data_IF_838870342126
#
_entry.id   IF_838870342126
#
_cell.length_a   1.000
_cell.length_b   1.000
_cell.length_c   1.000
_cell.angle_alpha   90.00
_cell.angle_beta   90.00
_cell.angle_gamma   90.00
#
_symmetry.space_group_name_H-M   'P 1'
#
loop_
_entity.id
_entity.type
_entity.pdbx_description
1 polymer ?
#
# COMPACT_ATOMS: atom_id res chain seq x y z
N UNK A 1 49.14 4.65 9.61
CA UNK A 1 48.90 6.67 8.63
C UNK A 1 47.62 6.09 8.24
N UNK A 2 46.47 7.09 8.38
CA UNK A 2 45.27 7.10 7.52
C UNK A 2 45.47 8.57 7.16
N UNK A 3 44.80 8.86 5.86
CA UNK A 3 44.74 10.18 5.09
C UNK A 3 43.85 11.08 5.41
N UNK A 4 43.82 11.90 5.38
CA UNK A 4 43.18 13.15 5.44
C UNK A 4 41.63 13.65 4.81
N UNK A 5 41.02 13.88 5.28
CA UNK A 5 39.73 14.36 5.37
C UNK A 5 39.49 15.91 4.46
N UNK A 6 38.82 16.08 3.22
CA UNK A 6 38.39 17.28 2.66
C UNK A 6 37.31 18.17 3.11
N UNK A 7 37.21 19.63 3.51
CA UNK A 7 36.45 20.37 4.01
C UNK A 7 36.34 21.29 3.22
N UNK A 8 34.81 21.53 2.49
CA UNK A 8 34.82 22.98 1.32
C UNK A 8 35.01 23.93 1.87
N UNK A 9 35.43 25.49 1.14
CA UNK A 9 35.97 26.53 1.19
C UNK A 9 35.11 27.95 0.80
N UNK A 10 34.48 28.22 1.42
CA UNK A 10 33.66 29.57 0.94
C UNK A 10 34.79 30.84 1.05
N UNK A 11 34.22 31.42 0.07
CA UNK A 11 34.68 32.88 -0.62
C UNK A 11 33.72 33.22 -1.16
N UNK A 12 33.27 35.00 -1.50
CA UNK A 12 32.96 36.10 -0.73
C UNK A 12 32.14 37.24 -1.66
N UNK A 13 31.37 37.77 -1.01
CA UNK A 13 30.52 38.71 -1.50
C UNK A 13 31.43 40.05 -2.41
N UNK A 14 29.79 40.55 -3.06
CA UNK A 14 29.68 42.15 -3.66
C UNK A 14 30.22 42.61 -4.28
N UNK A 15 29.43 43.16 -5.71
CA UNK A 15 29.58 44.08 -6.42
C UNK A 15 28.58 44.97 -6.41
N UNK A 16 27.76 46.11 -6.11
CA UNK A 16 26.77 46.51 -6.96
C UNK A 16 27.13 47.31 -7.34
N UNK A 17 26.78 48.17 -8.30
CA UNK A 17 26.93 48.94 -9.39
C UNK A 17 25.36 49.50 -9.84
N UNK A 18 25.70 50.77 -10.09
CA UNK A 18 24.38 51.68 -10.09
C UNK A 18 23.37 52.20 -11.17
N UNK A 19 22.36 52.52 -10.88
CA UNK A 19 21.37 53.05 -11.77
C UNK A 19 22.07 54.36 -12.38
N UNK A 20 22.41 54.61 -13.43
CA UNK A 20 21.94 56.17 -14.51
C UNK A 20 20.99 56.34 -15.17
N UNK A 21 20.22 57.25 -15.18
CA UNK A 21 18.92 57.74 -16.12
C UNK A 21 19.86 57.99 -17.50
N UNK A 22 18.86 57.76 -18.68
CA UNK A 22 18.83 58.24 -19.52
C UNK A 22 17.71 58.94 -19.95
N UNK A 23 18.31 60.31 -20.37
CA UNK A 23 17.32 61.72 -20.51
C UNK A 23 15.97 61.86 -21.19
N UNK A 24 15.00 63.01 -20.69
CA UNK A 24 14.00 62.67 -21.19
C UNK A 24 13.76 63.96 -22.34
N UNK A 25 13.03 63.91 -23.69
CA UNK A 25 12.52 64.67 -24.57
C UNK A 25 12.89 64.60 -25.94
N UNK A 26 12.23 63.51 -26.73
CA UNK A 26 12.50 63.79 -28.28
C UNK A 26 10.90 63.63 -29.00
N UNK A 27 9.92 64.54 -28.97
CA UNK A 27 9.04 64.54 -30.11
C UNK A 27 7.22 63.88 -29.83
N UNK A 28 6.66 64.57 -29.69
CA UNK A 28 4.93 65.00 -29.42
C UNK A 28 4.36 64.01 -30.99
N UNK A 29 3.60 63.69 -30.61
CA UNK A 29 2.39 63.13 -31.56
C UNK A 29 2.23 62.30 -32.35
N UNK A 30 1.16 61.14 -32.30
CA UNK A 30 0.31 60.42 -32.88
C UNK A 30 -0.71 59.52 -32.64
N UNK A 31 -1.88 59.75 -32.05
CA UNK A 31 -2.66 59.00 -31.58
C UNK A 31 -3.54 58.28 -32.86
N UNK A 32 -3.36 56.66 -32.42
CA UNK A 32 -3.87 55.92 -32.72
C UNK A 32 -4.19 54.51 -31.79
N UNK A 33 -5.46 54.49 -31.16
CA UNK A 33 -6.78 54.02 -31.72
C UNK A 33 -6.35 52.39 -31.06
N UNK A 34 -7.35 51.79 -30.37
CA UNK A 34 -7.91 50.34 -29.87
C UNK A 34 -6.68 49.21 -29.47
N UNK A 35 -7.79 48.74 -27.93
CA UNK A 35 -7.12 47.55 -27.43
C UNK A 35 -7.20 46.88 -28.03
N UNK A 36 -6.13 45.66 -28.02
CA UNK A 36 -5.96 43.99 -27.34
C UNK A 36 -5.47 44.10 -25.94
N UNK A 37 -6.60 43.68 -24.93
CA UNK A 37 -5.53 43.25 -23.71
C UNK A 37 -5.29 41.88 -24.16
N UNK A 38 -4.13 41.46 -24.02
CA UNK A 38 -3.46 40.34 -24.04
C UNK A 38 -2.93 39.88 -22.73
N UNK A 39 -4.07 39.49 -21.59
CA UNK A 39 -3.92 38.23 -20.36
C UNK A 39 -2.93 37.90 -20.59
N UNK A 40 -1.88 38.22 -20.30
CA UNK A 40 -0.68 37.35 -19.89
C UNK A 40 -1.14 36.17 -19.10
N UNK A 41 -2.07 35.36 -18.86
CA UNK A 41 -2.06 34.50 -18.28
C UNK A 41 -0.84 33.96 -18.68
N UNK A 42 -0.22 33.40 -17.75
CA UNK A 42 0.63 32.69 -18.10
C UNK A 42 0.34 31.11 -17.94
N UNK A 43 0.33 30.59 -19.42
CA UNK A 43 0.47 29.36 -19.71
C UNK A 43 1.07 28.83 -18.85
N UNK A 44 0.38 27.89 -17.68
CA UNK A 44 0.69 27.20 -16.92
C UNK A 44 0.68 26.14 -17.72
N UNK A 45 2.09 25.31 -17.91
CA UNK A 45 2.30 24.26 -18.78
C UNK A 45 1.58 23.33 -17.44
N UNK A 46 1.18 21.68 -18.19
CA UNK A 46 0.68 20.71 -17.56
C UNK A 46 1.86 21.00 -16.39
N UNK A 47 1.44 21.16 -14.77
CA UNK A 47 2.13 21.21 -13.82
C UNK A 47 2.35 19.66 -13.92
N UNK A 48 3.93 19.97 -13.74
CA UNK A 48 4.75 18.90 -12.81
C UNK A 48 4.41 18.81 -11.15
N UNK A 49 2.98 18.09 -11.24
CA UNK A 49 2.67 18.43 -10.27
C UNK A 49 3.48 17.47 -9.30
N UNK A 50 4.48 18.37 -8.25
CA UNK A 50 4.80 17.85 -6.83
C UNK A 50 3.52 17.05 -6.48
N UNK A 51 4.50 15.79 -5.70
CA UNK A 51 3.21 15.00 -5.21
C UNK A 51 2.76 15.31 -3.67
N UNK A 52 1.35 15.47 -3.72
CA UNK A 52 0.63 16.12 -2.90
C UNK A 52 0.75 15.30 -1.82
N UNK A 53 0.31 16.23 -0.17
CA UNK A 53 0.39 15.03 0.74
C UNK A 53 -1.22 15.50 1.20
N UNK A 54 -1.96 14.98 1.72
CA UNK A 54 -3.23 15.15 1.82
C UNK A 54 -3.44 14.50 2.69
N UNK A 55 -3.97 14.96 4.31
CA UNK A 55 -3.92 14.68 5.39
C UNK A 55 -5.31 14.19 5.78
N UNK A 56 -5.56 12.81 6.63
CA UNK A 56 -6.90 12.74 7.12
C UNK A 56 -6.83 12.17 8.31
N UNK A 57 -7.86 12.74 9.97
CA UNK A 57 -8.89 13.89 9.00
C UNK A 57 -9.23 15.33 8.65
N UNK A 58 -7.54 15.56 8.97
CA UNK A 58 -7.55 17.44 8.82
C UNK A 58 -7.89 18.17 7.43
N UNK A 59 -7.77 17.41 6.30
CA UNK A 59 -8.05 17.96 5.26
C UNK A 59 -9.35 17.16 5.29
N UNK A 60 -9.34 16.18 4.50
CA UNK A 60 -10.64 15.24 4.70
C UNK A 60 -11.04 14.34 5.66
N UNK A 61 -12.63 14.31 5.46
CA UNK A 61 -12.94 13.54 6.87
C UNK A 61 -13.10 12.22 6.97
N UNK A 62 -12.77 11.46 5.91
CA UNK A 62 -12.46 9.83 5.95
C UNK A 62 -11.36 9.63 4.84
N UNK A 63 -10.95 8.49 4.98
CA UNK A 63 -9.49 8.18 4.07
C UNK A 63 -10.29 8.09 3.01
N UNK A 64 -11.08 7.57 2.40
CA UNK A 64 -11.71 7.16 1.18
C UNK A 64 -12.26 9.06 0.44
N UNK A 65 -12.83 9.40 1.11
CA UNK A 65 -12.54 11.23 0.81
C UNK A 65 -11.03 11.61 0.18
N UNK A 66 -9.71 10.74 1.50
CA UNK A 66 -8.60 11.46 1.03
C UNK A 66 -8.06 10.77 -0.32
N UNK A 67 -8.60 9.57 -0.62
CA UNK A 67 -8.17 8.82 -1.88
C UNK A 67 -8.71 9.59 -3.10
N UNK A 68 -9.87 9.25 -3.10
CA UNK A 68 -11.02 10.72 -4.10
C UNK A 68 -10.13 11.55 -4.57
N UNK A 69 -9.91 12.21 -3.85
CA UNK A 69 -9.32 13.66 -3.92
C UNK A 69 -7.74 13.40 -4.42
N UNK A 70 -6.90 12.38 -4.06
CA UNK A 70 -5.71 12.37 -4.53
C UNK A 70 -5.55 12.05 -6.02
N UNK A 71 -4.27 12.08 -6.66
CA UNK A 71 -3.73 12.12 -7.94
C UNK A 71 -2.83 10.77 -7.98
N UNK A 72 -2.27 10.02 -9.01
CA UNK A 72 -1.21 9.63 -8.81
C UNK A 72 0.17 10.35 -8.58
N UNK A 73 0.86 9.50 -7.77
CA UNK A 73 1.95 9.91 -7.11
C UNK A 73 1.67 10.54 -5.87
N UNK A 74 0.53 10.76 -5.11
CA UNK A 74 -0.17 11.73 -4.32
C UNK A 74 0.08 10.63 -2.66
N UNK A 75 0.36 11.43 -1.45
CA UNK A 75 0.50 10.60 -0.36
C UNK A 75 -0.92 11.18 0.59
N UNK A 76 -1.80 9.89 0.98
CA UNK A 76 -2.42 9.70 2.06
C UNK A 76 -1.93 9.61 3.20
N UNK A 77 -2.01 11.12 4.31
CA UNK A 77 -1.29 10.56 5.71
C UNK A 77 -2.09 10.52 6.87
N UNK A 78 -2.88 8.91 7.38
CA UNK A 78 -3.53 8.99 8.15
C UNK A 78 -3.30 9.68 9.29
N UNK A 79 -4.12 10.68 10.24
CA UNK A 79 -3.62 10.32 11.81
C UNK A 79 -4.05 8.95 12.58
N UNK A 80 -3.94 8.92 13.73
CA UNK A 80 -4.57 8.35 14.71
C UNK A 80 -5.92 8.51 15.13
N UNK A 81 -6.79 7.53 14.87
CA UNK A 81 -8.05 7.34 15.00
C UNK A 81 -8.68 5.64 14.88
N UNK A 82 -9.84 5.33 14.57
CA UNK A 82 -10.92 4.72 13.88
C UNK A 82 -11.83 5.23 13.39
N UNK A 83 -11.42 4.15 11.67
CA UNK A 83 -12.25 4.73 10.58
C UNK A 83 -12.74 3.81 10.45
N UNK A 84 -14.28 3.86 10.43
CA UNK A 84 -15.48 3.17 9.76
C UNK A 84 -15.31 2.89 8.69
N UNK A 85 -14.98 2.30 8.30
CA UNK A 85 -14.52 2.58 6.07
C UNK A 85 -14.21 1.33 5.95
N UNK A 86 -14.81 1.03 4.75
CA UNK A 86 -13.93 0.16 3.50
C UNK A 86 -13.57 0.43 2.58
N UNK A 87 -12.07 0.70 2.19
CA UNK A 87 -11.39 1.46 1.87
C UNK A 87 -11.10 0.43 0.34
N UNK A 88 -11.46 1.62 -1.14
CA UNK A 88 -11.09 1.25 -2.22
C UNK A 88 -9.83 1.98 -2.97
N UNK A 89 -8.70 1.53 -3.22
CA UNK A 89 -7.44 1.78 -3.14
C UNK A 89 -7.43 2.47 -4.66
N UNK A 90 -7.00 3.43 -4.98
CA UNK A 90 -6.32 3.80 -6.07
C UNK A 90 -5.28 3.50 -6.86
N UNK A 91 -4.91 3.01 -8.00
CA UNK A 91 -3.67 3.32 -8.79
C UNK A 91 -2.39 4.28 -8.11
N UNK A 92 -1.49 3.66 -8.06
CA UNK A 92 -0.25 4.72 -7.58
C UNK A 92 -0.11 5.87 -6.58
N UNK A 93 -1.04 4.94 -5.43
CA UNK A 93 -1.07 6.22 -4.57
C UNK A 93 0.15 5.55 -3.35
N UNK A 94 0.11 6.37 -2.19
CA UNK A 94 0.58 6.06 -0.96
C UNK A 94 0.36 6.48 0.90
N UNK A 95 -0.30 4.96 1.04
CA UNK A 95 -1.85 5.16 1.96
C UNK A 95 -0.90 4.79 2.90
N UNK A 96 -0.71 6.02 4.19
CA UNK A 96 0.00 5.66 5.66
C UNK A 96 -0.75 6.09 6.69
N UNK A 97 -0.07 5.41 7.99
CA UNK A 97 -0.55 5.98 8.88
C UNK A 97 0.28 7.52 9.47
N UNK A 98 0.14 8.12 10.18
CA UNK A 98 1.68 9.31 10.99
C UNK A 98 1.84 8.58 12.16
N UNK A 99 0.92 7.89 12.74
CA UNK A 99 1.37 7.27 13.88
C UNK A 99 1.49 5.39 14.32
N UNK A 100 1.04 4.93 13.40
CA UNK A 100 1.85 3.47 13.33
C UNK A 100 0.67 2.86 13.69
N UNK A 101 0.36 1.63 13.33
CA UNK A 101 -0.66 0.30 13.11
C UNK A 101 -2.05 0.35 14.48
N UNK A 102 -0.78 0.29 15.58
CA UNK A 102 -1.28 0.36 17.07
C UNK A 102 -2.29 1.67 17.33
N UNK A 103 -2.26 2.93 16.45
CA UNK A 103 -2.62 4.17 16.52
C UNK A 103 -3.77 4.20 15.42
N UNK A 104 -3.77 3.99 14.83
CA UNK A 104 -4.62 4.35 13.07
C UNK A 104 -5.52 2.75 12.78
N UNK A 105 -6.32 2.94 13.07
CA UNK A 105 -7.37 1.45 12.89
C UNK A 105 -8.42 1.69 11.72
N UNK A 106 -8.56 0.68 10.66
CA UNK A 106 -9.71 0.98 9.29
C UNK A 106 -10.62 -0.43 10.26
N UNK A 107 -12.02 -0.03 10.41
CA UNK A 107 -12.71 -1.25 10.68
C UNK A 107 -13.24 -1.31 9.95
N UNK A 108 -13.73 -2.67 9.28
CA UNK A 108 -14.73 -2.99 8.15
C UNK A 108 -15.95 -3.43 8.39
N UNK A 109 -16.51 -3.42 9.82
CA UNK A 109 -17.90 -3.25 10.85
C UNK A 109 -18.51 -4.50 10.19
N UNK A 110 -17.58 -5.92 9.32
CA UNK A 110 -18.11 -7.07 8.89
C UNK A 110 -19.20 -6.96 7.34
N UNK A 111 -19.00 -5.65 7.43
CA UNK A 111 -19.50 -5.16 5.79
C UNK A 111 -18.93 -5.08 4.39
N UNK A 112 -17.61 -6.20 4.46
CA UNK A 112 -16.79 -6.55 3.93
C UNK A 112 -15.55 -6.51 3.35
N UNK A 113 -14.76 -6.66 2.58
CA UNK A 113 -13.11 -6.03 2.64
C UNK A 113 -12.77 -4.87 3.68
N UNK A 114 -11.76 -4.73 4.65
CA UNK A 114 -11.55 -3.56 4.77
C UNK A 114 -10.50 -2.97 3.95
N UNK A 115 -9.83 -3.15 3.37
CA UNK A 115 -8.99 -2.62 1.93
C UNK A 115 -9.11 -3.57 0.74
N UNK A 116 -9.50 -3.10 -0.83
CA UNK A 116 -9.70 -3.84 -1.61
C UNK A 116 -8.76 -3.00 -2.72
N UNK A 117 -8.08 -3.66 -3.42
CA UNK A 117 -7.25 -3.24 -4.67
C UNK A 117 -7.49 -3.78 -5.67
N UNK A 118 -8.00 -3.26 -6.59
CA UNK A 118 -8.66 -4.00 -7.51
C UNK A 118 -7.89 -3.35 -9.39
N UNK A 119 -7.64 -4.61 -9.95
CA UNK A 119 -6.93 -3.55 -11.45
C UNK A 119 -5.95 -2.11 -11.43
N UNK A 120 -5.29 -2.52 -9.79
CA UNK A 120 -4.34 -1.22 -9.77
C UNK A 120 -3.05 -1.43 -10.63
N UNK A 121 -2.89 -0.26 -11.31
CA UNK A 121 -1.61 -0.02 -11.94
C UNK A 121 -0.74 0.88 -10.96
N UNK A 122 1.08 1.05 -11.30
CA UNK A 122 1.69 1.67 -10.41
C UNK A 122 1.69 0.89 -9.20
N UNK A 123 3.26 1.96 -8.64
CA UNK A 123 3.22 1.50 -7.26
C UNK A 123 2.42 1.47 -5.93
N UNK A 124 1.38 0.87 -5.83
CA UNK A 124 0.49 1.37 -5.07
C UNK A 124 1.09 0.86 -3.41
N UNK A 125 1.44 1.78 -2.38
CA UNK A 125 1.85 1.14 -1.08
C UNK A 125 0.36 1.81 0.05
N UNK A 126 0.71 0.37 0.64
CA UNK A 126 -0.64 0.60 2.29
C UNK A 126 0.63 0.47 3.22
N UNK A 127 0.63 1.12 4.43
CA UNK A 127 1.58 0.93 5.43
C UNK A 127 0.87 1.78 6.67
N UNK A 128 1.31 1.05 8.11
CA UNK A 128 0.88 1.30 9.29
C UNK A 128 -0.27 1.03 9.55
N UNK A 129 -0.92 0.48 9.54
CA UNK A 129 -2.56 0.20 9.76
C UNK A 129 -2.77 -0.90 10.53
N UNK A 130 -4.05 -0.86 11.39
CA UNK A 130 -4.49 -2.20 11.63
C UNK A 130 -5.80 -2.03 10.71
N UNK A 131 -5.91 -3.47 10.26
CA UNK A 131 -7.07 -3.70 9.56
C UNK A 131 -8.32 -4.70 10.50
N UNK A 132 -9.31 -4.73 10.54
CA UNK A 132 -10.16 -5.51 11.81
C UNK A 132 -11.40 -5.30 11.61
N UNK A 133 -11.91 -6.34 11.71
CA UNK A 133 -13.58 -6.76 11.54
C UNK A 133 -14.01 -6.65 10.10
N UNK A 134 -13.16 -6.94 8.97
CA UNK A 134 -13.18 -7.08 7.80
C UNK A 134 -14.07 -8.78 7.36
N UNK A 135 -15.53 -8.68 6.58
CA UNK A 135 -16.02 -9.80 6.34
C UNK A 135 -16.62 -9.95 5.02
N UNK A 136 -15.72 -11.04 4.13
CA UNK A 136 -15.99 -10.84 2.57
C UNK A 136 -16.12 -12.23 2.49
N UNK A 137 -16.38 -12.59 0.98
CA UNK A 137 -16.04 -13.83 0.46
C UNK A 137 -15.02 -13.99 -0.40
N UNK A 138 -13.79 -12.55 -0.60
CA UNK A 138 -12.84 -12.53 -0.85
C UNK A 138 -11.93 -11.42 -0.18
N UNK A 139 -10.89 -12.00 0.78
CA UNK A 139 -10.19 -10.72 1.26
C UNK A 139 -10.76 -10.19 2.69
N UNK A 140 -10.92 -10.46 4.44
CA UNK A 140 -11.88 -9.98 5.23
C UNK A 140 -11.12 -8.58 5.05
N UNK A 141 -9.77 -8.71 5.40
CA UNK A 141 -8.87 -7.83 5.89
C UNK A 141 -8.17 -7.07 4.46
N UNK A 142 -7.65 -7.54 3.75
CA UNK A 142 -7.37 -7.05 2.48
C UNK A 142 -7.43 -8.00 0.61
N UNK A 143 -7.68 -7.57 0.16
CA UNK A 143 -8.30 -8.21 -1.14
C UNK A 143 -7.79 -7.55 -2.41
N UNK A 144 -6.75 -8.47 -2.67
CA UNK A 144 -5.63 -7.95 -3.86
C UNK A 144 -6.32 -8.69 -5.25
N UNK A 145 -6.90 -8.07 -6.05
CA UNK A 145 -6.91 -8.66 -7.37
C UNK A 145 -6.44 -8.05 -8.59
N UNK A 146 -5.18 -8.74 -9.60
CA UNK A 146 -4.88 -8.37 -10.88
C UNK A 146 -3.55 -6.84 -10.37
N UNK A 147 -3.26 -6.75 -9.42
CA UNK A 147 -2.37 -5.61 -8.81
C UNK A 147 -1.29 -5.65 -8.44
N UNK A 148 -0.55 -4.41 -8.30
CA UNK A 148 1.15 -4.20 -7.82
C UNK A 148 1.03 -3.41 -6.81
N UNK A 149 1.16 -4.30 -5.38
CA UNK A 149 1.03 -3.48 -4.31
C UNK A 149 1.77 -3.54 -3.30
N UNK A 150 2.72 -2.81 -2.66
CA UNK A 150 3.56 -3.02 -1.72
C UNK A 150 2.55 -3.23 0.11
N UNK A 151 2.26 -3.90 0.45
CA UNK A 151 1.57 -3.90 1.67
C UNK A 151 2.75 -4.46 2.50
N UNK A 152 2.82 -3.12 3.42
CA UNK A 152 3.92 -3.54 4.58
C UNK A 152 3.31 -2.72 6.08
N UNK A 153 4.10 -3.75 7.27
CA UNK A 153 4.24 -2.90 8.24
C UNK A 153 2.46 -2.66 8.75
N UNK A 154 1.55 -3.48 8.38
CA UNK A 154 0.55 -3.40 8.93
C UNK A 154 -0.26 -4.84 10.22
N UNK A 155 -1.47 -4.44 10.70
CA UNK A 155 -1.60 -5.88 11.38
C UNK A 155 -3.05 -5.98 10.82
N UNK A 156 -3.75 -7.25 10.73
CA UNK A 156 -4.35 -7.75 10.23
C UNK A 156 -5.42 -9.05 10.39
N UNK A 157 -6.30 -8.57 11.59
CA UNK A 157 -6.40 -9.18 12.54
C UNK A 157 -7.98 -9.26 12.54
N UNK A 158 -9.17 -10.50 13.37
CA UNK A 158 -10.37 -10.54 13.12
C UNK A 158 -10.91 -10.30 12.40
N UNK A 159 -10.31 -10.81 10.79
CA UNK A 159 -11.29 -10.77 9.27
C UNK A 159 -11.73 -11.96 9.79
N UNK A 160 -13.07 -11.99 8.89
CA UNK A 160 -13.83 -13.40 8.61
C UNK A 160 -14.19 -13.63 6.93
N UNK A 161 -14.34 -14.76 6.92
CA UNK A 161 -14.87 -15.08 5.11
C UNK A 161 -16.49 -15.45 5.68
N UNK A 162 -17.17 -15.30 4.45
CA UNK A 162 -18.79 -15.72 4.02
C UNK A 162 -18.56 -16.79 3.12
N UNK A 163 -19.43 -17.62 3.65
CA UNK A 163 -19.20 -19.18 2.64
C UNK A 163 -18.17 -19.78 2.13
N UNK A 164 -18.04 -20.81 1.42
CA UNK A 164 -16.90 -21.24 0.58
C UNK A 164 -16.01 -20.01 -0.04
N UNK A 165 -15.16 -19.31 0.68
CA UNK A 165 -14.59 -18.05 0.58
C UNK A 165 -12.71 -18.18 1.07
N UNK A 166 -12.21 -17.15 0.53
CA UNK A 166 -10.49 -17.64 0.14
C UNK A 166 -10.15 -16.02 1.09
N UNK A 167 -8.86 -16.20 1.72
CA UNK A 167 -8.07 -15.00 2.76
C UNK A 167 -8.96 -14.59 3.50
N UNK A 168 -9.33 -14.78 4.59
CA UNK A 168 -9.40 -13.91 5.57
C UNK A 168 -9.39 -12.87 5.95
N UNK A 169 -7.57 -13.37 6.50
CA UNK A 169 -6.29 -11.41 6.34
C UNK A 169 -6.14 -11.37 5.41
N UNK A 170 -5.41 -11.82 4.38
CA UNK A 170 -5.29 -11.24 3.14
C UNK A 170 -5.39 -12.45 1.97
N UNK A 171 -6.16 -12.11 0.66
CA UNK A 171 -6.28 -12.44 -0.50
C UNK A 171 -5.77 -11.94 -1.40
N UNK A 172 -5.14 -12.39 -2.09
CA UNK A 172 -4.40 -12.04 -4.07
C UNK A 172 -4.90 -13.02 -4.81
N UNK A 173 -5.06 -12.37 -5.91
CA UNK A 173 -5.29 -13.56 -6.89
C UNK A 173 -4.90 -12.58 -8.56
N UNK A 174 -4.24 -13.13 -9.24
CA UNK A 174 -3.82 -12.99 -10.63
C UNK A 174 -2.51 -11.99 -10.19
N UNK A 175 -1.84 -12.06 -9.40
CA UNK A 175 -1.14 -10.36 -8.85
C UNK A 175 0.28 -11.06 -9.69
N UNK A 176 0.69 -9.84 -10.70
CA UNK A 176 2.53 -10.20 -10.79
C UNK A 176 3.38 -10.35 -9.81
N UNK A 177 4.72 -10.80 -9.73
CA UNK A 177 6.01 -10.94 -9.33
C UNK A 177 6.32 -9.42 -8.23
N UNK A 178 5.51 -8.57 -8.30
CA UNK A 178 6.08 -7.23 -7.89
C UNK A 178 4.99 -7.22 -6.36
N UNK A 179 3.50 -8.04 -6.53
CA UNK A 179 3.12 -7.79 -5.46
C UNK A 179 3.68 -8.16 -4.02
N UNK A 180 4.02 -7.10 -3.27
CA UNK A 180 4.83 -7.03 -2.01
C UNK A 180 3.82 -7.33 -0.49
N UNK A 181 3.77 -8.33 0.24
CA UNK A 181 3.33 -8.67 1.74
C UNK A 181 4.17 -8.20 2.70
N UNK A 182 4.96 -7.53 3.33
CA UNK A 182 6.25 -7.58 3.71
C UNK A 182 6.16 -7.20 5.74
N UNK A 183 6.70 -7.86 6.34
CA UNK A 183 6.78 -7.17 7.52
C UNK A 183 5.89 -7.35 8.29
N UNK A 184 4.31 -7.86 8.11
CA UNK A 184 3.19 -7.37 8.67
C UNK A 184 2.66 -8.46 9.94
N UNK A 185 1.76 -8.34 11.14
CA UNK A 185 1.18 -9.41 11.59
C UNK A 185 0.14 -9.44 11.54
N UNK A 186 -0.33 -10.96 10.94
CA UNK A 186 -1.19 -11.30 10.83
C UNK A 186 -1.89 -12.70 11.48
N UNK A 187 -3.07 -12.14 12.33
CA UNK A 187 -3.19 -13.13 13.24
C UNK A 187 -5.13 -13.01 13.59
N UNK A 188 -5.24 -14.09 14.44
CA UNK A 188 -6.95 -14.49 14.69
C UNK A 188 -7.71 -13.80 13.68
N UNK A 189 -7.42 -14.76 12.21
CA UNK A 189 -8.20 -14.18 11.04
C UNK A 189 -8.95 -15.42 11.19
N UNK A 190 -10.18 -15.79 10.55
CA UNK A 190 -10.59 -16.86 10.54
C UNK A 190 -11.89 -17.21 8.82
N UNK A 191 -10.97 -17.89 8.41
CA UNK A 191 -11.33 -18.13 7.03
C UNK A 191 -11.81 -19.49 6.91
N UNK A 192 -12.52 -19.85 5.82
CA UNK A 192 -12.61 -21.04 4.72
C UNK A 192 -11.15 -21.63 4.41
N UNK A 193 -10.71 -21.23 3.34
CA UNK A 193 -9.52 -21.64 3.09
C UNK A 193 -8.17 -20.18 3.14
N UNK A 194 -7.03 -20.24 3.44
CA UNK A 194 -6.41 -19.12 4.00
C UNK A 194 -6.56 -18.60 4.91
N UNK A 195 -6.56 -18.96 6.20
CA UNK A 195 -6.71 -18.26 7.54
C UNK A 195 -6.54 -16.63 7.30
N UNK A 196 -4.98 -16.58 7.22
CA UNK A 196 -4.01 -15.66 7.51
C UNK A 196 -3.66 -15.44 6.13
N UNK A 197 -2.79 -15.88 4.73
CA UNK A 197 -2.78 -16.11 3.33
C UNK A 197 -3.31 -16.87 2.58
N UNK A 198 -4.01 -16.05 1.50
CA UNK A 198 -4.63 -17.13 0.43
C UNK A 198 -3.66 -15.78 -0.90
N UNK A 199 -3.24 -17.21 -1.68
CA UNK A 199 -2.72 -16.52 -2.90
C UNK A 199 -3.12 -17.64 -4.10
N UNK A 200 -3.96 -16.78 -5.12
CA UNK A 200 -5.07 -18.05 -6.04
C UNK A 200 -4.71 -17.43 -7.13
N UNK A 201 -4.72 -18.39 -8.42
CA UNK A 201 -5.09 -17.91 -9.59
C UNK A 201 -4.08 -17.21 -10.48
N UNK A 202 -2.84 -17.70 -11.07
CA UNK A 202 -1.79 -17.65 -11.41
C UNK A 202 -0.58 -15.98 -10.75
N UNK A 203 -1.21 -16.28 -9.58
CA UNK A 203 -0.54 -15.58 -8.33
C UNK A 203 1.05 -15.64 -8.58
N UNK A 204 1.61 -14.27 -8.28
CA UNK A 204 3.17 -14.43 -7.77
C UNK A 204 3.88 -13.84 -6.94
N UNK A 205 2.91 -13.50 -6.27
CA UNK A 205 3.01 -12.39 -5.09
C UNK A 205 4.30 -12.78 -3.85
N UNK A 206 4.97 -12.03 -3.35
CA UNK A 206 6.15 -12.47 -2.22
C UNK A 206 5.75 -11.99 -0.96
N UNK A 207 5.62 -13.29 0.19
CA UNK A 207 5.57 -12.85 1.56
C UNK A 207 6.65 -13.11 2.18
N UNK A 208 7.16 -11.74 2.64
CA UNK A 208 8.46 -11.72 3.05
C UNK A 208 8.32 -11.08 4.60
N UNK A 209 8.90 -11.94 5.88
CA UNK A 209 9.27 -11.04 6.87
C UNK A 209 7.92 -10.91 8.06
N UNK A 210 6.88 -11.68 7.36
CA UNK A 210 5.70 -12.00 8.57
C UNK A 210 5.76 -12.34 9.62
N UNK A 211 4.67 -11.72 10.45
CA UNK A 211 4.21 -13.11 11.10
C UNK A 211 3.06 -13.32 11.31
N UNK A 212 2.58 -14.98 10.89
CA UNK A 212 1.23 -15.22 10.77
C UNK A 212 0.84 -16.38 11.64
N UNK A 213 0.26 -15.74 12.43
CA UNK A 213 0.00 -16.91 13.68
C UNK A 213 -1.91 -16.69 14.26
N UNK A 214 -2.14 -17.85 15.01
CA UNK A 214 -3.21 -18.00 15.49
C UNK A 214 -4.10 -18.01 14.41
N UNK A 215 -4.38 -17.91 13.17
CA UNK A 215 -5.04 -17.66 12.43
C UNK A 215 -6.03 -18.97 12.29
N UNK A 216 -7.53 -19.53 12.05
CA UNK A 216 -8.23 -20.80 11.66
C UNK A 216 -8.61 -20.38 10.44
N UNK A 217 -8.35 -22.08 9.59
CA UNK A 217 -9.32 -22.66 8.35
C UNK A 217 -9.83 -23.55 8.49
N UNK A 218 -10.21 -23.93 7.72
CA UNK A 218 -10.44 -25.22 7.19
C UNK A 218 -9.45 -26.19 6.31
N UNK A 219 -9.04 -25.22 4.93
CA UNK A 219 -7.93 -25.78 4.77
C UNK A 219 -6.72 -24.69 4.96
N UNK A 220 -5.58 -25.24 5.21
CA UNK A 220 -3.95 -24.06 4.68
C UNK A 220 -4.99 -23.18 6.25
N UNK A 221 -4.66 -22.35 7.34
CA UNK A 221 -4.41 -21.76 8.49
C UNK A 221 -3.83 -20.57 8.16
N UNK A 222 -2.87 -21.02 7.78
CA UNK A 222 -1.39 -19.97 7.69
C UNK A 222 -1.53 -19.10 6.30
N UNK A 223 -0.73 -20.28 5.50
CA UNK A 223 -0.52 -19.71 4.07
C UNK A 223 -0.92 -20.68 2.49
N UNK A 224 -1.51 -20.54 2.16
CA UNK A 224 -2.21 -20.70 0.97
C UNK A 224 -1.52 -20.61 -0.56
N UNK A 225 -0.86 -21.84 -1.09
CA UNK A 225 -0.60 -21.60 -3.02
C UNK A 225 -1.12 -21.95 -3.55
N UNK A 226 -2.21 -21.92 -4.23
CA UNK A 226 -3.72 -21.96 -4.95
C UNK A 226 -4.02 -21.35 -6.46
N UNK A 227 -4.37 -22.96 -7.02
CA UNK A 227 -4.73 -22.87 -8.71
C UNK A 227 -2.93 -21.85 -9.74
N UNK A 228 -2.55 -22.84 -10.04
CA UNK A 228 -1.17 -22.34 -10.72
C UNK A 228 -0.34 -20.78 -10.01
N UNK A 229 -0.18 -20.87 -8.97
CA UNK A 229 0.54 -19.63 -8.44
C UNK A 229 1.50 -20.02 -8.49
N UNK A 230 2.89 -19.13 -8.62
CA UNK A 230 4.19 -19.55 -8.32
C UNK A 230 4.31 -18.28 -7.73
N UNK A 231 4.37 -18.75 -6.31
CA UNK A 231 4.60 -17.86 -4.92
C UNK A 231 6.21 -17.42 -3.82
N UNK A 232 6.54 -16.71 -3.62
CA UNK A 232 7.43 -16.56 -2.60
C UNK A 232 6.84 -16.55 -1.02
N UNK A 233 7.44 -17.36 -0.32
CA UNK A 233 7.32 -17.68 1.13
C UNK A 233 9.20 -17.31 1.38
N UNK A 234 9.25 -16.20 2.21
CA UNK A 234 10.64 -15.88 2.87
C UNK A 234 10.55 -15.06 4.21
N UNK A 235 11.50 -15.76 4.98
CA UNK A 235 12.09 -15.05 6.36
C UNK A 235 10.44 -14.85 7.39
N UNK A 236 9.35 -15.70 7.00
CA UNK A 236 8.01 -15.38 7.83
C UNK A 236 8.26 -16.66 9.22
N UNK A 237 7.71 -16.12 10.18
CA UNK A 237 7.36 -16.96 11.18
C UNK A 237 5.86 -17.14 10.91
N UNK A 238 5.40 -18.67 10.92
CA UNK A 238 4.23 -19.56 10.35
C UNK A 238 3.89 -20.38 11.44
N UNK A 239 2.97 -20.02 12.65
CA UNK A 239 3.21 -20.63 13.70
C UNK A 239 1.69 -20.80 14.25
N UNK A 240 1.25 -21.32 15.20
CA UNK A 240 0.08 -21.83 15.91
C UNK A 240 -1.39 -21.31 14.77
N UNK A 241 -1.73 -21.81 13.69
CA UNK A 241 -2.43 -21.97 13.14
C UNK A 241 -2.93 -23.58 13.21
N UNK A 242 -4.71 -22.95 12.90
CA UNK A 242 -5.19 -24.45 13.51
C UNK A 242 -6.39 -24.60 12.39
N UNK A 243 -6.68 -25.99 12.46
CA UNK A 243 -8.11 -26.25 11.32
C UNK A 243 -7.42 -26.46 10.00
N UNK A 244 -6.72 -25.97 9.60
CA UNK A 244 -5.46 -26.28 8.40
C UNK A 244 -4.23 -26.04 8.30
N UNK A 245 -3.59 -26.97 7.54
CA UNK A 245 -2.07 -26.81 7.26
C UNK A 245 -1.82 -25.48 7.93
N UNK A 246 -0.45 -25.13 8.19
CA UNK A 246 -0.12 -23.99 7.99
C UNK A 246 0.23 -23.53 6.99
N UNK A 247 1.15 -23.82 6.31
CA UNK A 247 0.95 -23.39 4.61
C UNK A 247 0.86 -24.71 3.85
N UNK A 248 0.17 -24.47 2.89
CA UNK A 248 -0.22 -25.51 1.70
C UNK A 248 0.08 -25.32 0.02
N UNK A 249 0.65 -25.74 -0.48
CA UNK A 249 0.84 -25.44 -2.05
C UNK A 249 -0.38 -26.55 -2.64
N UNK A 250 -0.80 -26.20 -3.58
CA UNK A 250 -1.97 -27.06 -3.83
C UNK A 250 -2.34 -26.56 -5.73
N UNK A 251 -2.99 -27.37 -6.54
CA UNK A 251 -3.50 -27.42 -7.46
C UNK A 251 -2.43 -26.28 -8.35
N UNK A 252 -1.62 -27.61 -8.87
CA UNK A 252 -0.52 -26.93 -9.82
C UNK A 252 0.71 -25.84 -9.69
N UNK A 253 -0.10 -25.74 -8.10
CA UNK A 253 1.00 -24.24 -7.88
C UNK A 253 2.21 -24.55 -7.59
N UNK A 254 3.14 -23.70 -7.41
CA UNK A 254 4.65 -23.65 -6.73
C UNK A 254 4.74 -22.56 -5.57
N UNK A 255 5.79 -23.19 -4.81
CA UNK A 255 6.09 -22.34 -3.66
C UNK A 255 7.52 -22.35 -3.32
N UNK A 256 8.43 -21.47 -3.71
CA UNK A 256 9.61 -21.36 -2.72
C UNK A 256 9.53 -21.00 -1.74
N UNK A 257 10.40 -21.57 -0.63
CA UNK A 257 10.41 -21.88 0.88
C UNK A 257 11.48 -21.58 1.34
N UNK A 258 11.81 -20.01 1.45
CA UNK A 258 13.36 -19.45 2.15
C UNK A 258 13.46 -19.16 3.59
N UNK A 259 14.08 -19.83 4.24
CA UNK A 259 14.78 -19.28 5.82
C UNK A 259 13.25 -18.80 6.38
N UNK A 260 12.01 -19.47 6.31
CA UNK A 260 10.70 -19.68 7.56
C UNK A 260 10.98 -20.27 8.47
N UNK A 261 10.71 -19.61 9.97
CA UNK A 261 10.05 -20.75 10.51
C UNK A 261 9.15 -21.02 10.81
N UNK A 262 8.01 -22.32 11.07
CA UNK A 262 6.99 -23.13 10.58
C UNK A 262 7.02 -24.13 11.47
N UNK A 263 5.79 -23.49 12.87
CA UNK A 263 5.54 -24.68 13.65
C UNK A 263 4.62 -24.95 14.55
N UNK A 264 4.38 -25.68 15.00
CA UNK A 264 3.09 -26.04 16.33
C UNK A 264 1.29 -25.49 15.26
N UNK A 265 1.54 -25.66 13.53
CA UNK A 265 -0.04 -25.55 12.90
C UNK A 265 -0.56 -26.79 13.05
N UNK A 266 -1.33 -27.03 13.04
CA UNK A 266 -2.63 -27.99 13.07
C UNK A 266 -3.61 -27.97 12.35
N UNK A 267 -3.37 -28.96 11.56
CA UNK A 267 -3.28 -30.59 11.62
C UNK A 267 -1.77 -30.53 11.27
N UNK A 268 -0.66 -29.58 10.21
CA UNK A 268 0.94 -29.83 9.88
C UNK A 268 1.11 -28.62 9.57
N UNK A 269 2.25 -28.55 9.92
CA UNK A 269 2.88 -27.23 9.50
C UNK A 269 3.33 -26.97 8.22
N UNK A 270 3.68 -28.06 7.26
CA UNK A 270 3.53 -27.27 5.45
C UNK A 270 2.82 -28.70 4.94
N UNK A 271 2.23 -29.23 4.04
CA UNK A 271 1.79 -29.60 2.95
C UNK A 271 2.57 -29.04 1.43
N UNK A 272 3.09 -30.06 0.72
CA UNK A 272 4.00 -29.66 -0.13
C UNK A 272 2.91 -29.90 -1.73
N UNK A 273 3.68 -29.65 -2.74
CA UNK A 273 2.76 -29.35 -3.96
C UNK A 273 1.92 -30.76 -4.38
N UNK A 274 1.08 -31.15 -4.87
CA UNK A 274 0.30 -32.15 -4.80
C UNK A 274 0.57 -32.87 -6.44
#
# INVERSE_FOLDING_TARGET
MPAPRLRPSSRLRSLILELLPVDSRACQNHSYVLAVALACSALHGPDSADAAVLRVPEDYPSIQDGIDASRVGDEILVGPGVYLENVEMASGRWLHSSMGPLQTIIDGRAMGSVISCVNLGGTTIIEGFTLRNGRAELGGGLHVFGSSIEFRGNIVTANTNTGVAYGAGVYTQECPATNLIEGNLIFENNGNIGGGVCCNGDDRSRIVGNTIWGNTANYASGIISYNYSDILVERNIIANNDGGTGMWTHSNSNTTILCNDIWANTPENYHGPD
#
